data_IF_117207215567
#
_entry.id   IF_117207215567
#
_cell.length_a   1.000
_cell.length_b   1.000
_cell.length_c   1.000
_cell.angle_alpha   90.00
_cell.angle_beta   90.00
_cell.angle_gamma   90.00
#
_symmetry.space_group_name_H-M   'P 1'
#
loop_
_entity.id
_entity.type
_entity.pdbx_description
1 polymer ?
#
# COMPACT_ATOMS: atom_id res chain seq x y z
N UNK A 1 90.10 -52.56 19.93
CA UNK A 1 89.49 -52.78 18.98
C UNK A 1 88.09 -52.77 20.53
N UNK A 2 87.59 -51.57 19.90
CA UNK A 2 85.83 -51.67 20.23
C UNK A 2 85.24 -49.96 20.39
N UNK A 3 84.69 -49.74 19.20
CA UNK A 3 83.67 -49.22 19.26
C UNK A 3 82.85 -48.40 19.85
N UNK A 4 83.56 -47.07 20.10
CA UNK A 4 82.30 -46.00 20.43
C UNK A 4 81.12 -46.04 19.84
N UNK A 5 80.14 -46.20 20.23
CA UNK A 5 78.76 -45.70 18.99
C UNK A 5 77.60 -44.58 20.16
N UNK A 6 77.98 -43.02 20.38
CA UNK A 6 77.21 -42.32 20.69
C UNK A 6 75.82 -42.44 20.01
N UNK A 7 74.41 -43.36 20.96
CA UNK A 7 73.32 -42.51 20.18
C UNK A 7 72.99 -40.96 20.36
N UNK A 8 72.01 -40.15 19.60
CA UNK A 8 71.67 -39.07 19.37
C UNK A 8 70.28 -39.02 20.17
N UNK A 9 69.68 -38.60 21.08
CA UNK A 9 68.18 -39.33 21.21
C UNK A 9 67.54 -37.43 21.29
N UNK A 10 66.86 -37.36 19.81
CA UNK A 10 65.71 -36.86 19.31
C UNK A 10 64.50 -36.24 20.26
N UNK A 11 64.84 -35.41 21.44
CA UNK A 11 63.41 -35.25 21.79
C UNK A 11 62.28 -34.59 21.31
N UNK A 12 61.33 -34.96 20.94
CA UNK A 12 60.36 -34.66 20.24
C UNK A 12 59.42 -33.29 21.36
N UNK A 13 59.61 -32.24 21.17
CA UNK A 13 58.73 -30.95 21.81
C UNK A 13 57.42 -30.37 20.76
N UNK A 14 56.26 -31.42 21.15
CA UNK A 14 54.82 -31.15 20.96
C UNK A 14 54.30 -29.82 21.28
N UNK A 15 54.95 -28.67 21.07
CA UNK A 15 53.84 -27.41 21.27
C UNK A 15 52.41 -27.41 20.98
N UNK A 16 51.71 -28.04 22.30
CA UNK A 16 50.20 -27.17 22.24
C UNK A 16 49.87 -26.19 23.26
N UNK A 17 49.52 -25.07 21.08
CA UNK A 17 49.25 -24.05 20.90
C UNK A 17 47.64 -24.03 21.45
N UNK A 18 47.46 -23.53 22.92
CA UNK A 18 46.02 -23.57 23.35
C UNK A 18 45.89 -22.02 22.39
N UNK A 19 45.06 -22.41 21.20
CA UNK A 19 44.21 -21.18 20.93
C UNK A 19 43.39 -20.64 21.46
N UNK A 20 43.34 -19.73 22.75
CA UNK A 20 41.90 -19.33 23.02
C UNK A 20 41.23 -18.66 21.75
N UNK A 21 40.00 -19.51 21.15
CA UNK A 21 39.31 -18.11 20.06
C UNK A 21 38.74 -17.36 20.91
N UNK A 22 38.76 -16.29 21.33
CA UNK A 22 37.89 -15.07 21.63
C UNK A 22 37.24 -15.27 20.75
N UNK A 23 35.97 -15.69 20.43
CA UNK A 23 34.68 -15.08 19.48
C UNK A 23 34.46 -13.36 19.59
N UNK A 24 35.07 -13.23 19.50
CA UNK A 24 34.78 -11.17 19.08
C UNK A 24 33.81 -11.75 17.90
N UNK A 25 32.83 -11.09 18.72
CA UNK A 25 31.66 -10.99 17.05
C UNK A 25 31.58 -9.43 16.48
N UNK A 26 32.39 -8.86 15.92
CA UNK A 26 32.54 -7.72 14.47
C UNK A 26 31.37 -7.99 14.36
N UNK A 27 30.36 -6.91 14.86
CA UNK A 27 29.84 -6.47 13.75
C UNK A 27 30.00 -5.68 12.84
N UNK A 28 30.41 -6.51 11.65
CA UNK A 28 30.85 -6.16 10.49
C UNK A 28 30.45 -5.59 9.33
N UNK A 29 29.94 -4.09 9.84
CA UNK A 29 29.61 -2.79 9.19
C UNK A 29 29.86 -3.32 7.89
N UNK A 30 29.34 -2.64 7.00
CA UNK A 30 29.76 -2.41 5.27
C UNK A 30 30.58 -1.29 5.00
N UNK A 31 31.85 -1.69 4.59
CA UNK A 31 32.88 0.22 4.12
C UNK A 31 32.23 1.02 3.47
N UNK A 32 32.72 2.10 3.73
CA UNK A 32 32.33 3.47 3.05
C UNK A 32 31.87 2.75 1.47
N UNK A 33 33.26 2.53 0.81
CA UNK A 33 33.58 2.17 -0.95
C UNK A 33 32.02 1.23 -1.17
N UNK A 34 31.82 0.27 -0.37
CA UNK A 34 30.86 -0.64 -0.67
C UNK A 34 29.12 0.03 -0.84
N UNK A 35 28.90 0.44 0.63
CA UNK A 35 27.96 1.51 0.71
C UNK A 35 28.02 2.75 -0.41
N UNK A 36 28.90 3.01 -1.20
CA UNK A 36 28.91 4.14 -2.05
C UNK A 36 28.67 3.46 -3.37
N UNK A 37 29.15 2.25 -3.60
CA UNK A 37 29.19 1.46 -4.82
C UNK A 37 27.19 1.16 -5.15
N UNK A 38 27.01 0.29 -4.00
CA UNK A 38 25.39 0.12 -3.58
C UNK A 38 24.75 1.10 -3.62
N UNK A 39 25.16 2.30 -3.99
CA UNK A 39 24.50 3.88 -4.06
C UNK A 39 24.03 4.26 -5.25
N UNK A 40 25.30 4.11 -5.88
CA UNK A 40 25.33 4.60 -7.11
C UNK A 40 24.71 3.54 -7.90
N UNK A 41 24.63 2.37 -7.78
CA UNK A 41 23.91 1.31 -8.56
C UNK A 41 22.45 1.53 -8.44
N UNK A 42 22.14 1.56 -7.04
CA UNK A 42 20.52 2.12 -6.88
C UNK A 42 20.11 3.15 -7.50
N UNK A 43 21.00 4.58 -7.64
CA UNK A 43 20.38 5.75 -8.78
C UNK A 43 20.53 5.02 -10.00
N UNK A 44 21.07 4.18 -10.33
CA UNK A 44 20.86 3.98 -12.01
C UNK A 44 19.33 3.43 -12.13
N UNK A 45 19.16 2.11 -10.79
CA UNK A 45 18.15 1.20 -10.91
C UNK A 45 16.67 2.18 -10.28
N UNK A 46 16.71 2.99 -10.14
CA UNK A 46 15.56 3.47 -9.81
C UNK A 46 15.50 5.02 -10.99
N UNK A 47 16.53 5.35 -11.39
CA UNK A 47 16.50 6.51 -12.50
C UNK A 47 16.51 7.96 -11.81
N UNK A 48 17.09 7.79 -10.44
CA UNK A 48 17.42 8.95 -9.34
C UNK A 48 18.24 10.07 -10.18
N UNK A 49 18.38 10.93 -10.22
CA UNK A 49 19.23 12.88 -10.41
C UNK A 49 18.80 14.05 -9.45
N UNK A 50 20.52 14.17 -9.34
CA UNK A 50 20.08 15.68 -7.85
C UNK A 50 21.06 16.59 -8.80
N UNK A 51 20.50 17.87 -8.92
CA UNK A 51 21.05 18.31 -9.15
C UNK A 51 21.50 19.97 -8.50
N UNK A 52 21.02 19.97 -7.09
CA UNK A 52 21.48 20.85 -6.03
C UNK A 52 22.63 20.48 -5.56
N UNK A 53 23.52 21.47 -5.05
CA UNK A 53 24.72 21.80 -4.41
C UNK A 53 24.50 20.93 -3.37
N UNK A 54 25.35 19.70 -3.11
CA UNK A 54 25.37 19.04 -1.84
C UNK A 54 24.19 18.52 -1.39
N UNK A 55 23.16 18.22 -2.24
CA UNK A 55 21.94 17.43 -2.79
C UNK A 55 22.16 15.90 -2.57
N UNK A 56 23.23 15.67 -3.68
CA UNK A 56 23.93 13.74 -3.42
C UNK A 56 24.14 13.71 -2.24
N UNK A 57 25.21 14.47 -2.15
CA UNK A 57 25.73 14.13 -0.90
C UNK A 57 25.21 13.59 0.82
N UNK A 58 23.66 14.03 0.75
CA UNK A 58 22.85 14.45 2.03
C UNK A 58 22.12 13.27 1.54
N UNK A 59 22.09 12.96 0.54
CA UNK A 59 21.01 11.65 -0.24
C UNK A 59 21.67 10.32 0.09
N UNK A 60 23.00 10.41 0.13
CA UNK A 60 24.42 9.37 0.15
C UNK A 60 23.73 9.12 1.85
N UNK A 61 23.85 10.22 2.53
CA UNK A 61 24.24 9.87 3.98
C UNK A 61 22.84 9.66 4.54
N UNK A 62 21.53 9.88 4.04
CA UNK A 62 20.49 9.03 4.15
C UNK A 62 20.08 7.80 4.01
N UNK A 63 20.38 7.97 2.85
CA UNK A 63 20.92 6.01 1.90
C UNK A 63 21.60 5.41 2.99
N UNK A 64 22.77 5.49 3.61
CA UNK A 64 23.47 5.14 4.10
C UNK A 64 22.72 4.95 5.81
N UNK A 65 21.94 5.68 6.34
CA UNK A 65 21.51 5.84 7.37
C UNK A 65 20.28 4.29 7.17
N UNK A 66 19.73 4.40 6.35
CA UNK A 66 18.16 3.72 5.58
C UNK A 66 18.89 2.25 5.74
N UNK A 67 20.34 1.88 4.76
CA UNK A 67 20.84 0.72 4.85
C UNK A 67 21.33 0.37 5.95
N UNK A 68 21.90 0.85 6.70
CA UNK A 68 22.16 0.81 8.74
C UNK A 68 20.72 0.03 8.79
N UNK A 69 19.61 0.44 8.98
CA UNK A 69 18.07 0.17 9.23
C UNK A 69 18.01 -1.36 8.86
N UNK A 70 18.29 -1.53 7.17
CA UNK A 70 17.88 -2.29 6.72
C UNK A 70 18.47 -3.81 6.95
N UNK A 71 19.90 -3.55 7.43
CA UNK A 71 20.74 -4.61 7.69
C UNK A 71 21.02 -5.06 9.37
N UNK A 72 20.07 -4.45 10.15
CA UNK A 72 19.77 -4.89 11.46
C UNK A 72 18.47 -5.08 11.48
N UNK A 73 17.55 -4.91 10.71
CA UNK A 73 16.42 -5.39 10.63
C UNK A 73 16.70 -7.37 10.26
N UNK A 74 17.12 -7.33 8.66
CA UNK A 74 17.46 -8.43 7.84
C UNK A 74 18.15 -9.32 8.55
N UNK A 75 19.42 -8.90 9.70
CA UNK A 75 19.80 -9.51 9.99
C UNK A 75 19.09 -10.24 11.58
N UNK A 76 17.88 -10.25 11.41
CA UNK A 76 16.99 -10.52 12.48
C UNK A 76 16.30 -11.96 11.46
N UNK A 77 15.32 -13.00 12.63
CA UNK A 77 14.62 -14.01 12.52
C UNK A 77 13.32 -13.00 12.32
N UNK A 78 12.62 -12.24 11.40
CA UNK A 78 11.59 -11.56 11.10
C UNK A 78 10.74 -12.54 9.86
N UNK A 79 9.44 -12.36 9.88
CA UNK A 79 8.54 -12.56 8.81
C UNK A 79 8.44 -11.72 7.62
N UNK A 80 9.52 -10.65 7.49
CA UNK A 80 9.15 -9.76 6.04
C UNK A 80 10.51 -9.22 6.46
N UNK A 81 11.07 -8.92 4.83
CA UNK A 81 12.39 -8.33 4.85
C UNK A 81 12.15 -6.90 4.50
N UNK A 82 13.29 -6.08 4.83
CA UNK A 82 13.06 -4.58 4.10
C UNK A 82 14.34 -4.34 2.89
N UNK A 83 14.41 -3.48 2.23
CA UNK A 83 15.14 -3.08 0.82
C UNK A 83 14.91 -2.05 0.27
N UNK A 84 16.24 -1.69 -0.34
CA UNK A 84 16.65 -0.42 -0.86
C UNK A 84 15.83 -0.12 -2.35
N UNK A 85 14.43 -0.04 -2.02
CA UNK A 85 13.45 0.46 -2.02
C UNK A 85 13.30 2.25 -2.95
N UNK A 86 12.30 2.72 -4.02
CA UNK A 86 12.90 3.80 -4.46
C UNK A 86 12.67 5.04 -3.49
N UNK A 87 12.34 4.88 -2.03
CA UNK A 87 12.20 5.45 -0.52
C UNK A 87 13.28 5.79 0.27
N UNK A 88 14.83 4.79 -0.10
CA UNK A 88 16.24 4.29 0.41
C UNK A 88 16.53 5.53 1.07
N UNK A 89 16.46 7.03 0.04
CA UNK A 89 17.33 7.95 -0.40
C UNK A 89 16.07 9.51 0.51
N UNK A 90 15.25 8.74 1.23
CA UNK A 90 14.32 9.50 2.09
C UNK A 90 14.81 9.57 3.56
N UNK A 91 14.98 10.60 4.60
CA UNK A 91 14.43 10.49 5.72
C UNK A 91 12.99 9.82 6.03
N UNK A 92 12.68 9.08 7.17
CA UNK A 92 11.09 8.96 7.44
C UNK A 92 9.95 10.05 7.73
N UNK A 93 10.85 11.50 7.77
CA UNK A 93 9.93 12.38 8.04
C UNK A 93 9.39 13.29 6.79
N UNK A 94 10.48 13.33 5.86
CA UNK A 94 10.43 13.21 3.91
C UNK A 94 8.93 12.58 3.48
N UNK A 95 9.48 11.31 3.67
CA UNK A 95 8.40 10.28 3.40
C UNK A 95 7.16 10.74 3.84
N UNK A 96 7.07 10.38 4.80
CA UNK A 96 5.98 11.33 5.59
C UNK A 96 5.19 12.07 5.18
N UNK A 97 5.83 13.19 4.94
CA UNK A 97 5.49 14.38 4.57
C UNK A 97 4.96 14.41 2.81
N UNK A 98 5.75 13.82 2.00
CA UNK A 98 5.12 13.86 0.78
C UNK A 98 4.63 12.30 0.00
N UNK A 99 3.87 11.37 0.83
CA UNK A 99 3.86 10.35 0.33
C UNK A 99 2.22 9.66 0.96
N UNK A 100 2.34 10.35 2.51
CA UNK A 100 1.01 9.96 3.32
C UNK A 100 0.18 11.23 3.04
N UNK A 101 -1.45 10.70 3.20
CA UNK A 101 -2.26 11.93 2.83
C UNK A 101 -3.83 11.18 3.16
N UNK A 102 -4.35 10.40 3.88
CA UNK A 102 -5.57 10.36 4.42
C UNK A 102 -5.88 10.91 5.71
N UNK A 103 -6.47 11.73 5.92
CA UNK A 103 -7.09 12.56 7.01
C UNK A 103 -8.61 11.54 7.60
N UNK A 104 -8.33 10.61 8.87
CA UNK A 104 -9.44 10.14 9.31
C UNK A 104 -9.80 11.31 9.55
N UNK A 105 -11.66 10.96 9.79
CA UNK A 105 -12.89 11.82 10.36
C UNK A 105 -12.89 11.42 11.97
N UNK A 106 -12.52 11.50 13.40
CA UNK A 106 -13.20 10.95 14.19
C UNK A 106 -14.34 10.90 14.67
N UNK A 107 -14.74 12.23 13.99
CA UNK A 107 -16.53 12.38 14.57
C UNK A 107 -17.88 11.65 13.54
N UNK A 108 -16.95 11.56 12.11
CA UNK A 108 -17.52 10.83 10.89
C UNK A 108 -17.44 9.03 11.90
N UNK A 109 -16.24 8.68 12.16
CA UNK A 109 -15.89 7.66 12.69
C UNK A 109 -16.82 6.66 13.82
N UNK A 110 -17.01 7.99 14.91
CA UNK A 110 -18.04 7.34 15.85
C UNK A 110 -19.36 7.22 15.31
N UNK A 111 -19.67 8.50 14.59
CA UNK A 111 -21.30 8.34 13.99
C UNK A 111 -21.68 7.01 12.97
N UNK A 112 -20.63 6.85 12.31
CA UNK A 112 -20.58 5.38 11.68
C UNK A 112 -20.85 4.08 12.18
N UNK A 113 -20.10 3.92 13.64
CA UNK A 113 -20.17 2.80 14.30
C UNK A 113 -21.40 3.00 15.04
N UNK A 114 -22.40 4.00 15.01
CA UNK A 114 -23.79 3.21 15.94
C UNK A 114 -24.67 2.72 14.92
N UNK A 115 -24.11 2.80 13.50
CA UNK A 115 -25.27 2.15 12.78
C UNK A 115 -24.78 1.07 11.44
N UNK A 116 -23.90 0.58 11.98
CA UNK A 116 -22.89 -0.43 11.23
C UNK A 116 -24.08 -1.47 9.87
N UNK A 117 -23.34 -1.37 8.96
CA UNK A 117 -23.65 -2.20 7.54
C UNK A 117 -23.83 -3.58 8.08
N UNK A 118 -25.12 -4.20 8.06
CA UNK A 118 -25.16 -5.58 8.71
C UNK A 118 -24.87 -6.55 7.60
N UNK A 119 -24.43 -6.09 6.35
CA UNK A 119 -24.25 -7.37 5.22
C UNK A 119 -23.08 -7.89 4.92
N UNK A 120 -22.31 -7.32 5.69
CA UNK A 120 -20.87 -8.41 5.85
C UNK A 120 -20.50 -8.37 7.14
N UNK A 121 -21.41 -8.53 8.35
CA UNK A 121 -21.13 -8.54 9.86
C UNK A 121 -21.10 -9.77 9.72
N UNK A 122 -19.57 -10.15 10.58
CA UNK A 122 -19.51 -11.33 11.17
C UNK A 122 -20.53 -12.58 11.69
N UNK A 123 -20.92 -13.33 11.54
CA UNK A 123 -21.85 -14.34 12.03
C UNK A 123 -21.30 -15.60 12.30
N UNK A 124 -21.60 -16.69 13.09
CA UNK A 124 -21.46 -17.64 13.89
C UNK A 124 -21.43 -19.09 13.12
N UNK A 125 -20.31 -19.63 12.40
CA UNK A 125 -20.76 -20.20 10.77
C UNK A 125 -20.56 -19.67 9.89
N UNK A 126 -20.77 -18.42 9.61
CA UNK A 126 -20.09 -18.31 8.49
C UNK A 126 -18.56 -19.08 8.25
N UNK A 127 -18.51 -19.75 6.11
CA UNK A 127 -17.70 -20.49 5.75
C UNK A 127 -17.55 -20.21 4.67
N UNK A 128 -15.92 -19.16 4.88
CA UNK A 128 -15.54 -18.03 3.70
C UNK A 128 -14.34 -18.63 3.07
N UNK A 129 -14.36 -18.87 1.88
CA UNK A 129 -12.55 -19.66 1.10
C UNK A 129 -11.54 -19.29 2.25
N UNK A 130 -10.31 -20.31 2.29
CA UNK A 130 -9.40 -20.14 2.75
C UNK A 130 -8.73 -19.29 2.30
N UNK A 131 -8.27 -18.81 1.00
CA UNK A 131 -7.38 -17.31 0.62
C UNK A 131 -8.36 -17.09 -0.81
N UNK A 132 -8.31 -15.83 -0.73
CA UNK A 132 -8.78 -15.28 -2.05
C UNK A 132 -7.84 -13.91 -2.19
N UNK A 133 -7.70 -14.24 -3.35
CA UNK A 133 -6.47 -12.91 -4.82
C UNK A 133 -7.60 -12.68 -5.48
N UNK A 134 -8.42 -11.24 -5.64
CA UNK A 134 -8.99 -10.30 -7.23
C UNK A 134 -8.25 -10.68 -8.01
N UNK A 135 -6.96 -10.53 -8.06
CA UNK A 135 -5.83 -10.58 -9.16
C UNK A 135 -6.52 -12.14 -10.36
N UNK A 136 -6.73 -12.88 -9.39
CA UNK A 136 -6.93 -14.31 -9.67
C UNK A 136 -8.33 -14.41 -10.88
N UNK A 137 -9.36 -13.08 -10.66
CA UNK A 137 -10.51 -12.83 -11.06
C UNK A 137 -10.39 -11.79 -11.96
N UNK A 138 -9.37 -11.14 -12.10
CA UNK A 138 -8.92 -10.39 -13.03
C UNK A 138 -9.60 -9.06 -12.45
N UNK A 139 -10.20 -9.03 -11.60
CA UNK A 139 -10.64 -7.86 -10.71
C UNK A 139 -9.88 -6.39 -10.00
N UNK A 140 -8.55 -6.83 -10.31
CA UNK A 140 -7.39 -5.63 -10.10
C UNK A 140 -6.71 -5.13 -11.30
N UNK A 141 -6.46 -3.94 -11.71
CA UNK A 141 -6.03 -3.10 -12.59
C UNK A 141 -4.26 -2.83 -11.77
N UNK A 142 -3.37 -3.08 -13.31
CA UNK A 142 -2.10 -2.73 -12.31
C UNK A 142 -1.65 -1.89 -11.72
N UNK A 143 -0.21 -1.97 -10.65
CA UNK A 143 -0.11 -1.00 -9.19
C UNK A 143 0.37 0.23 -10.73
N UNK A 144 -0.57 1.23 -9.77
CA UNK A 144 -0.17 2.69 -10.21
C UNK A 144 0.79 3.56 -8.68
N UNK A 145 1.10 4.75 -9.28
CA UNK A 145 1.54 5.70 -8.20
C UNK A 145 1.11 7.10 -8.28
N UNK A 146 0.83 7.17 -7.07
CA UNK A 146 0.49 8.45 -6.39
C UNK A 146 1.26 9.54 -6.79
N UNK A 147 2.61 9.63 -6.75
CA UNK A 147 3.53 10.47 -6.56
C UNK A 147 3.83 11.20 -5.09
N UNK A 148 3.59 12.27 -5.09
CA UNK A 148 3.88 13.51 -4.29
C UNK A 148 2.39 14.30 -3.82
N UNK A 149 1.73 13.92 -4.15
CA UNK A 149 0.24 14.14 -3.66
C UNK A 149 0.05 12.94 -2.51
N UNK A 150 -0.90 13.57 -1.84
CA UNK A 150 -2.02 13.03 -0.60
C UNK A 150 -2.95 11.87 -1.10
N UNK A 151 -3.15 11.66 -2.55
CA UNK A 151 -4.33 11.63 -2.74
C UNK A 151 -4.70 9.58 -2.36
N UNK A 152 -3.78 9.08 -1.94
CA UNK A 152 -4.02 7.65 -1.59
C UNK A 152 -5.64 7.50 -1.39
N UNK A 153 -6.24 8.57 -0.62
CA UNK A 153 -8.16 8.23 -0.62
C UNK A 153 -8.58 7.93 -2.27
N UNK A 154 -8.17 8.58 -3.13
CA UNK A 154 -8.39 8.34 -4.19
C UNK A 154 -7.75 6.98 -4.78
N UNK A 155 -6.97 6.71 -5.12
CA UNK A 155 -6.48 5.57 -5.20
C UNK A 155 -6.87 4.36 -4.75
N UNK A 156 -7.06 4.13 -3.03
CA UNK A 156 -7.74 3.07 -2.71
C UNK A 156 -9.59 3.07 -2.90
N UNK A 157 -10.49 4.21 -3.65
CA UNK A 157 -11.37 4.60 -4.01
C UNK A 157 -11.36 3.57 -5.32
N UNK A 158 -10.90 4.36 -6.18
CA UNK A 158 -10.57 3.88 -7.74
C UNK A 158 -10.92 2.70 -7.79
N UNK A 159 -9.65 2.11 -7.23
CA UNK A 159 -9.26 0.53 -7.05
C UNK A 159 -10.67 -0.42 -6.69
N UNK A 160 -11.11 -0.08 -5.38
CA UNK A 160 -12.43 -0.67 -4.91
C UNK A 160 -13.65 -0.71 -6.45
N UNK A 161 -13.74 0.59 -6.62
CA UNK A 161 -14.58 0.50 -7.76
C UNK A 161 -14.25 -0.03 -9.03
N UNK A 162 -13.04 -0.23 -9.25
CA UNK A 162 -12.99 -0.94 -10.74
C UNK A 162 -13.09 -2.54 -9.94
N UNK A 163 -12.91 -3.11 -9.18
CA UNK A 163 -13.02 -4.15 -8.85
C UNK A 163 -14.87 -4.28 -8.87
N UNK A 164 -15.29 -3.72 -7.84
CA UNK A 164 -16.84 -4.21 -8.17
C UNK A 164 -17.23 -4.06 -9.13
N UNK A 165 -16.68 -3.00 -10.25
CA UNK A 165 -17.40 -3.11 -11.76
C UNK A 165 -17.04 -4.08 -12.72
N UNK A 166 -15.85 -4.83 -11.89
CA UNK A 166 -15.37 -5.61 -12.76
C UNK A 166 -16.17 -7.01 -12.48
N UNK A 167 -16.54 -7.39 -11.29
CA UNK A 167 -17.71 -8.38 -10.52
C UNK A 167 -19.03 -7.86 -10.89
N UNK A 168 -19.75 -6.70 -11.31
CA UNK A 168 -20.92 -6.99 -11.48
C UNK A 168 -21.12 -6.43 -12.98
N UNK A 169 -20.11 -6.12 -13.15
CA UNK A 169 -19.84 -6.07 -15.45
C UNK A 169 -19.52 -7.41 -15.81
N UNK A 170 -18.61 -7.88 -15.54
CA UNK A 170 -17.44 -8.39 -16.35
C UNK A 170 -16.09 -7.86 -17.37
N UNK A 171 -16.31 -6.10 -17.01
CA UNK A 171 -15.57 -5.42 -17.78
C UNK A 171 -14.47 -4.53 -16.80
N UNK A 172 -13.26 -5.01 -16.55
CA UNK A 172 -12.60 -3.91 -16.03
C UNK A 172 -11.91 -2.89 -16.97
N UNK A 173 -12.11 -1.78 -16.13
CA UNK A 173 -11.81 -0.45 -16.71
C UNK A 173 -10.77 0.45 -15.80
N UNK A 174 -10.18 1.24 -16.60
CA UNK A 174 -8.97 1.74 -15.33
C UNK A 174 -9.77 3.28 -15.23
N UNK A 175 -10.10 3.42 -13.83
CA UNK A 175 -10.43 4.93 -13.95
C UNK A 175 -9.85 5.71 -13.36
N UNK A 176 -10.35 6.99 -13.63
CA UNK A 176 -9.37 8.65 -13.18
C UNK A 176 -9.39 8.48 -11.63
N UNK A 177 -8.23 8.59 -10.70
CA UNK A 177 -8.03 9.36 -9.79
C UNK A 177 -7.98 10.57 -9.85
N UNK A 178 -7.58 11.34 -10.93
CA UNK A 178 -7.88 12.71 -11.34
C UNK A 178 -8.86 13.35 -10.82
N UNK A 179 -10.20 12.48 -11.37
CA UNK A 179 -11.21 13.47 -11.83
C UNK A 179 -11.85 13.41 -9.53
N UNK A 180 -11.40 12.60 -9.23
CA UNK A 180 -11.25 12.66 -7.56
C UNK A 180 -10.66 14.29 -7.00
N UNK A 181 -9.17 13.84 -7.39
CA UNK A 181 -8.55 14.91 -7.17
C UNK A 181 -8.69 16.33 -7.10
N UNK A 182 -9.51 16.43 -8.96
CA UNK A 182 -9.72 17.63 -9.10
C UNK A 182 -11.11 18.08 -8.80
N UNK A 183 -12.36 17.41 -8.74
CA UNK A 183 -13.41 17.55 -8.18
C UNK A 183 -14.08 17.87 -7.15
N UNK A 184 -13.79 16.67 -6.51
CA UNK A 184 -14.45 16.22 -5.23
C UNK A 184 -13.95 17.21 -3.85
N UNK A 185 -14.48 18.74 -4.04
CA UNK A 185 -14.04 19.54 -3.69
C UNK A 185 -15.31 20.15 -2.41
N UNK A 186 -16.32 19.29 -2.80
CA UNK A 186 -17.25 19.24 -1.43
C UNK A 186 -17.05 18.73 0.08
N UNK A 187 -16.15 17.64 -0.41
CA UNK A 187 -15.98 16.44 0.88
C UNK A 187 -14.45 16.54 1.10
N UNK A 188 -13.39 16.36 -0.24
CA UNK A 188 -12.45 15.96 -0.29
C UNK A 188 -11.30 17.42 -0.58
N UNK A 189 -10.20 17.29 -0.03
CA UNK A 189 -9.13 17.89 -0.17
C UNK A 189 -8.17 17.97 -1.22
N UNK A 190 -8.33 17.10 -2.16
CA UNK A 190 -7.58 16.88 -3.23
C UNK A 190 -5.95 16.47 -2.60
N UNK A 191 -4.95 16.82 -2.93
CA UNK A 191 -3.37 16.31 -3.04
C UNK A 191 -3.36 16.49 -1.42
N UNK A 192 -4.11 17.71 -0.65
CA UNK A 192 -3.96 17.75 1.05
C UNK A 192 -4.92 16.74 1.89
N UNK A 193 -5.19 15.77 1.08
CA UNK A 193 -6.22 14.51 1.65
C UNK A 193 -7.52 14.32 1.25
N UNK A 194 -8.17 13.33 2.13
CA UNK A 194 -9.42 12.71 1.73
C UNK A 194 -9.87 11.60 2.39
N UNK A 195 -11.04 11.30 2.29
CA UNK A 195 -11.68 10.36 3.01
C UNK A 195 -12.38 9.15 2.00
N UNK A 196 -12.12 7.60 1.44
CA UNK A 196 -12.54 6.76 0.63
C UNK A 196 -14.27 6.98 0.45
N UNK A 197 -14.82 6.95 1.61
CA UNK A 197 -16.38 7.58 2.09
C UNK A 197 -16.73 8.13 1.47
N UNK A 198 -15.88 9.64 0.88
CA UNK A 198 -16.25 10.63 0.49
C UNK A 198 -16.70 11.10 -0.99
N UNK A 199 -15.30 10.29 -1.27
CA UNK A 199 -15.13 10.06 -2.88
C UNK A 199 -16.15 8.98 -3.37
N UNK A 200 -16.65 7.77 -2.79
CA UNK A 200 -17.41 7.14 -3.00
C UNK A 200 -18.78 7.93 -3.06
N UNK A 201 -19.09 8.91 -2.53
CA UNK A 201 -20.57 9.49 -2.72
C UNK A 201 -20.36 10.49 -3.54
N UNK A 202 -19.13 11.56 -3.76
CA UNK A 202 -18.98 12.57 -4.78
C UNK A 202 -19.01 11.08 -6.49
N UNK A 203 -18.47 10.06 -6.58
CA UNK A 203 -18.88 9.25 -7.51
C UNK A 203 -20.55 8.94 -7.85
N UNK A 204 -20.89 8.86 -6.96
CA UNK A 204 -22.84 8.68 -7.04
C UNK A 204 -23.43 10.05 -6.90
N UNK A 205 -22.81 11.30 -6.75
CA UNK A 205 -23.45 12.57 -6.97
C UNK A 205 -23.37 13.16 -8.34
N UNK A 206 -21.99 12.94 -8.94
CA UNK A 206 -21.37 12.98 -9.59
C UNK A 206 -22.45 12.15 -11.24
N UNK A 207 -22.31 10.67 -10.65
CA UNK A 207 -23.27 10.10 -11.64
C UNK A 207 -22.50 9.36 -12.53
N UNK A 208 -21.43 9.00 -12.00
CA UNK A 208 -20.66 8.07 -12.28
C UNK A 208 -18.89 8.78 -12.07
N UNK A 209 -17.69 8.32 -13.01
CA UNK A 209 -16.32 9.07 -13.00
C UNK A 209 -15.78 8.56 -14.34
N UNK A 210 -14.60 9.20 -14.80
CA UNK A 210 -14.24 8.84 -15.96
C UNK A 210 -13.38 7.82 -16.17
N UNK A 211 -12.31 7.30 -17.10
CA UNK A 211 -11.75 6.56 -17.19
C UNK A 211 -10.42 7.27 -17.06
N UNK A 212 -9.55 6.46 -16.77
CA UNK A 212 -7.78 7.08 -16.69
C UNK A 212 -7.50 7.70 -18.34
N UNK A 213 -7.71 7.31 -19.29
CA UNK A 213 -7.79 7.72 -20.60
C UNK A 213 -8.31 9.20 -20.66
N UNK A 214 -9.49 9.09 -20.15
CA UNK A 214 -10.20 10.77 -20.51
C UNK A 214 -9.85 11.52 -19.55
N UNK A 215 -9.46 11.13 -18.16
CA UNK A 215 -8.70 11.68 -17.87
C UNK A 215 -7.68 11.47 -16.88
N UNK A 216 -6.36 11.51 -17.26
CA UNK A 216 -5.66 11.04 -16.89
C UNK A 216 -5.16 11.96 -15.64
N UNK A 217 -4.11 10.71 -14.71
CA UNK A 217 -3.28 11.27 -13.30
C UNK A 217 -2.24 12.37 -13.81
N UNK A 218 -2.48 13.47 -12.92
CA UNK A 218 -1.33 14.52 -12.98
C UNK A 218 -0.26 14.63 -11.99
N UNK A 219 -1.04 14.07 -10.72
CA UNK A 219 0.32 13.87 -9.12
C UNK A 219 0.10 15.08 -8.91
N UNK A 220 -0.73 16.04 -9.39
CA UNK A 220 -1.23 17.32 -8.85
C UNK A 220 -2.29 18.17 -9.06
N UNK A 221 -2.45 19.31 -7.60
CA UNK A 221 -3.59 19.64 -7.49
C UNK A 221 -3.99 20.89 -7.84
N UNK A 222 -4.58 21.45 -9.16
CA UNK A 222 -5.21 23.01 -9.89
C UNK A 222 -6.31 23.39 -9.14
N UNK A 223 -7.11 22.74 -7.91
CA UNK A 223 -7.83 23.26 -6.75
C UNK A 223 -9.29 23.60 -7.31
N UNK A 224 -9.43 23.11 -8.93
CA UNK A 224 -10.84 23.40 -9.96
C UNK A 224 -10.74 21.65 -10.91
N UNK A 225 -12.01 21.56 -10.81
CA UNK A 225 -12.59 20.48 -11.64
C UNK A 225 -11.76 21.30 -13.15
N UNK A 226 -11.51 20.14 -14.15
CA UNK A 226 -11.36 20.45 -15.46
C UNK A 226 -12.72 20.33 -16.51
N UNK A 227 -13.16 21.21 -16.80
CA UNK A 227 -14.49 21.32 -17.44
C UNK A 227 -14.47 21.15 -18.79
N UNK A 228 -13.24 20.55 -19.20
CA UNK A 228 -12.83 20.73 -20.70
C UNK A 228 -12.52 19.12 -21.03
N UNK A 229 -12.86 18.25 -19.88
CA UNK A 229 -12.46 16.85 -20.05
C UNK A 229 -13.80 16.35 -20.71
N UNK A 230 -13.67 15.08 -21.32
CA UNK A 230 -14.72 14.30 -21.98
C UNK A 230 -16.32 13.94 -20.96
N UNK A 231 -15.81 14.12 -19.63
CA UNK A 231 -16.79 13.66 -18.65
C UNK A 231 -17.77 13.00 -19.48
N UNK A 232 -17.45 11.71 -19.70
CA UNK A 232 -18.22 10.69 -19.86
C UNK A 232 -18.53 9.41 -18.92
N UNK A 233 -18.39 9.73 -17.88
CA UNK A 233 -18.72 9.35 -16.34
C UNK A 233 -19.10 7.36 -16.80
N UNK A 234 -17.95 7.10 -17.09
CA UNK A 234 -18.34 5.42 -17.95
C UNK A 234 -18.58 4.84 -16.80
N UNK A 235 -18.05 4.47 -15.35
CA UNK A 235 -18.80 4.18 -14.28
C UNK A 235 -19.16 4.30 -13.27
N UNK A 236 -20.45 3.94 -13.05
CA UNK A 236 -21.49 4.97 -11.65
C UNK A 236 -21.40 3.44 -10.59
N UNK A 237 -21.82 3.79 -9.04
CA UNK A 237 -21.78 3.26 -8.11
C UNK A 237 -23.34 3.32 -7.67
N UNK A 238 -24.39 2.22 -7.11
CA UNK A 238 -25.53 2.74 -6.51
C UNK A 238 -25.56 3.06 -4.73
N UNK A 239 -24.06 2.80 -5.06
CA UNK A 239 -24.11 3.19 -3.23
C UNK A 239 -22.88 2.92 -2.56
N UNK A 240 -22.57 2.80 -1.24
CA UNK A 240 -21.40 2.49 -0.76
C UNK A 240 -21.59 2.37 1.05
N UNK A 241 -21.49 0.77 1.49
CA UNK A 241 -21.19 0.34 2.95
C UNK A 241 -19.99 0.63 3.75
N UNK A 242 -20.33 0.71 4.85
CA UNK A 242 -18.67 0.27 5.85
C UNK A 242 -18.54 -1.14 6.35
N UNK A 243 -17.78 -1.54 6.72
CA UNK A 243 -17.71 -3.04 7.00
C UNK A 243 -17.47 -2.41 8.70
N UNK A 244 -18.13 -3.76 9.15
CA UNK A 244 -18.32 -3.43 10.44
C UNK A 244 -16.81 -2.97 11.76
N UNK A 245 -16.73 -2.02 11.93
CA UNK A 245 -15.16 -1.42 12.78
C UNK A 245 -15.10 -2.96 13.85
N UNK A 246 -13.78 -2.74 13.58
CA UNK A 246 -12.54 -3.63 14.54
C UNK A 246 -13.13 -5.28 14.89
N UNK A 247 -13.53 -5.04 13.87
CA UNK A 247 -13.87 -6.59 13.47
C UNK A 247 -13.12 -7.37 12.17
N UNK A 248 -12.03 -7.69 12.19
CA UNK A 248 -11.35 -8.07 11.36
C UNK A 248 -12.17 -9.69 10.47
N UNK A 249 -13.23 -10.40 10.75
CA UNK A 249 -13.80 -11.33 10.38
C UNK A 249 -15.00 -10.70 9.72
N UNK A 250 -15.29 -9.85 9.93
CA UNK A 250 -16.29 -8.94 9.05
C UNK A 250 -15.81 -8.39 7.72
N UNK A 251 -14.29 -7.71 8.16
CA UNK A 251 -13.59 -7.29 6.91
C UNK A 251 -13.55 -8.70 5.96
N UNK A 252 -12.62 -9.55 6.27
CA UNK A 252 -12.57 -10.96 6.23
C UNK A 252 -13.76 -11.38 5.01
N UNK A 253 -15.12 -11.31 5.24
CA UNK A 253 -16.46 -11.68 4.67
C UNK A 253 -16.49 -10.35 3.35
N UNK A 254 -15.88 -9.17 4.11
CA UNK A 254 -16.35 -8.76 2.64
C UNK A 254 -15.46 -8.42 1.45
N UNK A 255 -13.80 -8.72 1.80
CA UNK A 255 -13.32 -9.07 1.17
C UNK A 255 -13.28 -10.30 0.54
N UNK A 256 -13.75 -11.34 0.95
CA UNK A 256 -14.49 -12.82 0.16
C UNK A 256 -15.26 -12.58 -1.25
N UNK A 257 -16.44 -11.12 -0.72
CA UNK A 257 -17.14 -10.61 -1.77
C UNK A 257 -16.69 -10.07 -3.39
N UNK A 258 -15.39 -8.49 -2.51
CA UNK A 258 -15.03 -7.57 -3.60
C UNK A 258 -13.74 -7.30 -2.81
N UNK A 259 -13.16 -6.43 -3.63
CA UNK A 259 -11.52 -5.43 -2.91
C UNK A 259 -12.40 -4.43 -2.17
N UNK A 260 -11.54 -3.85 -0.98
CA UNK A 260 -12.28 -2.92 0.15
C UNK A 260 -11.25 -2.31 0.95
N UNK A 261 -11.78 -1.15 0.12
CA UNK A 261 -11.18 0.13 0.85
C UNK A 261 -10.69 0.31 2.33
N UNK A 262 -9.41 0.40 2.26
CA UNK A 262 -9.13 0.55 3.87
C UNK A 262 -8.04 2.44 4.33
N UNK A 263 -8.02 2.77 5.13
CA UNK A 263 -7.49 2.94 6.05
C UNK A 263 -6.20 2.82 6.98
N UNK A 264 -5.16 2.57 6.83
CA UNK A 264 -3.84 2.08 7.65
C UNK A 264 -3.13 3.59 8.32
N UNK A 265 -2.15 2.73 9.29
CA UNK A 265 -0.83 3.62 9.81
C UNK A 265 0.05 3.03 8.80
N UNK A 266 0.56 3.94 7.36
CA UNK A 266 2.08 3.31 6.98
C UNK A 266 3.15 4.54 7.49
N UNK A 267 3.01 4.92 8.26
CA UNK A 267 4.04 6.21 8.80
C UNK A 267 5.46 5.80 8.95
N UNK A 268 5.26 4.57 9.49
CA UNK A 268 6.22 3.53 9.91
C UNK A 268 7.74 3.33 8.78
N UNK A 269 9.01 3.91 9.71
CA UNK A 269 10.18 3.42 8.56
C UNK A 269 10.17 1.91 7.64
N UNK A 270 10.19 1.01 9.07
CA UNK A 270 9.69 -0.17 8.44
C UNK A 270 9.02 -0.68 7.06
N UNK A 271 7.54 0.50 7.19
CA UNK A 271 6.50 0.27 6.13
C UNK A 271 7.26 0.72 4.81
N UNK A 272 7.96 1.94 5.47
CA UNK A 272 8.76 2.86 4.44
C UNK A 272 9.77 1.53 3.56
N UNK A 273 10.49 1.28 4.50
CA UNK A 273 11.42 0.06 3.66
C UNK A 273 10.99 -1.14 2.90
N UNK A 274 9.86 -2.03 3.46
CA UNK A 274 8.70 -2.84 2.94
C UNK A 274 9.46 -3.23 1.94
N UNK A 275 9.83 -4.29 1.33
CA UNK A 275 10.55 -5.06 0.05
C UNK A 275 9.29 -6.57 0.10
N UNK A 276 9.38 -7.32 1.00
CA UNK A 276 8.49 -8.71 0.94
C UNK A 276 8.49 -9.25 2.20
N UNK A 277 7.72 -10.55 2.55
CA UNK A 277 7.11 -11.36 3.40
C UNK A 277 6.01 -10.53 4.35
N UNK A 278 5.52 -11.47 5.28
CA UNK A 278 4.20 -10.60 5.63
C UNK A 278 4.61 -10.05 7.08
N UNK A 279 4.28 -8.70 6.46
CA UNK A 279 4.25 -7.58 7.38
C UNK A 279 4.13 -7.99 9.22
N UNK A 280 5.00 -7.89 9.81
CA UNK A 280 4.92 -7.76 11.43
C UNK A 280 5.34 -6.94 11.70
N UNK A 281 5.51 -5.83 11.77
CA UNK A 281 6.06 -4.60 11.86
C UNK A 281 5.60 -3.60 13.14
N UNK A 282 5.95 -3.48 13.87
CA UNK A 282 5.18 -1.85 14.81
C UNK A 282 4.64 -0.84 13.85
N UNK A 283 3.87 -0.39 14.52
CA UNK A 283 2.82 0.35 13.77
C UNK A 283 1.82 0.81 14.69
N UNK A 284 1.41 2.06 14.63
CA UNK A 284 0.10 2.33 15.56
C UNK A 284 -0.81 2.61 14.81
N UNK A 285 -2.10 3.23 15.29
CA UNK A 285 -3.62 3.35 14.63
C UNK A 285 -3.87 5.02 14.21
N UNK A 286 -3.00 5.63 14.17
CA UNK A 286 -2.95 6.78 13.42
C UNK A 286 -3.12 6.76 11.87
N UNK A 287 -3.90 6.20 11.72
CA UNK A 287 -4.31 6.41 10.14
C UNK A 287 -4.04 7.08 9.81
N UNK A 288 -3.15 7.06 8.05
CA UNK A 288 -2.61 8.64 7.55
C UNK A 288 -2.55 8.27 5.99
N UNK A 289 -2.72 6.53 5.96
CA UNK A 289 -2.90 5.76 4.55
C UNK A 289 -4.16 5.53 4.09
N UNK A 290 -4.61 5.44 2.38
CA UNK A 290 -5.57 4.89 1.64
C UNK A 290 -4.91 3.62 1.25
N UNK A 291 -5.12 2.55 1.13
CA UNK A 291 -5.07 1.40 0.65
C UNK A 291 -6.33 0.68 -0.03
N UNK A 292 -6.03 -0.37 -0.26
CA UNK A 292 -7.29 -1.43 -1.46
C UNK A 292 -6.80 -2.91 -0.32
N UNK A 293 -7.82 -3.88 0.26
CA UNK A 293 -7.50 -4.81 0.38
C UNK A 293 -8.18 -6.15 -0.76
N UNK A 294 -7.32 -6.34 -1.32
CA UNK A 294 -7.76 -7.49 -2.54
C UNK A 294 -7.30 -8.89 -2.18
N UNK A 295 -7.25 -9.22 -1.22
CA UNK A 295 -7.73 -10.95 -0.69
C UNK A 295 -6.76 -10.84 0.57
N UNK A 296 -6.72 -12.08 0.65
CA UNK A 296 -6.35 -12.67 1.96
C UNK A 296 -5.83 -13.96 2.01
N UNK A 297 -4.73 -14.46 3.06
CA UNK A 297 -4.41 -15.87 2.80
C UNK A 297 -3.45 -16.33 3.99
N UNK A 298 -2.80 -17.29 3.96
CA UNK A 298 -1.97 -17.53 4.86
C UNK A 298 -0.78 -18.35 4.15
N UNK A 299 0.96 -17.80 4.92
CA UNK A 299 1.95 -18.27 4.18
C UNK A 299 2.59 -19.97 4.17
N UNK A 300 3.47 -20.50 3.68
CA UNK A 300 3.56 -21.46 4.11
C UNK A 300 4.30 -22.10 5.71
N UNK A 301 4.43 -20.86 6.43
CA UNK A 301 4.81 -21.06 7.57
C UNK A 301 3.61 -21.38 8.45
N UNK A 302 2.51 -20.93 7.78
CA UNK A 302 0.99 -20.55 8.40
C UNK A 302 1.15 -19.39 9.43
N UNK A 303 1.45 -18.21 8.49
CA UNK A 303 1.40 -17.13 9.20
C UNK A 303 0.08 -16.46 8.41
N UNK A 304 -1.09 -15.82 8.60
CA UNK A 304 -2.27 -15.14 8.41
C UNK A 304 -2.05 -14.13 7.93
N UNK A 305 -2.22 -13.03 6.19
CA UNK A 305 -1.82 -11.91 5.87
C UNK A 305 -3.37 -12.03 4.95
N UNK A 306 -3.50 -10.21 4.95
CA UNK A 306 -3.89 -9.64 4.25
C UNK A 306 -3.14 -9.35 2.70
N UNK A 307 -3.91 -8.76 1.64
CA UNK A 307 -2.96 -8.95 0.11
C UNK A 307 -3.56 -7.43 0.04
N UNK A 308 -2.78 -6.71 0.47
CA UNK A 308 -2.96 -5.49 0.10
C UNK A 308 -1.84 -4.66 -1.32
N UNK A 309 -2.92 -3.90 -2.03
CA UNK A 309 -2.19 -3.26 -2.73
C UNK A 309 -2.08 -1.38 -2.65
N UNK A 310 -1.14 -1.08 -2.35
CA UNK A 310 -0.51 0.27 -2.57
C UNK A 310 -0.42 1.08 -3.81
N UNK A 311 -0.11 2.44 -3.49
CA UNK A 311 0.00 3.17 -4.39
C UNK A 311 0.88 3.81 -4.90
N UNK A 312 2.00 3.64 -4.65
CA UNK A 312 3.55 4.05 -4.79
C UNK A 312 4.04 3.03 -5.97
N UNK A 313 3.70 2.94 -6.63
CA UNK A 313 4.28 1.98 -8.00
C UNK A 313 4.77 0.76 -7.59
N UNK A 314 5.13 -0.29 -8.42
CA UNK A 314 5.49 -1.50 -8.48
C UNK A 314 6.95 -1.43 -7.88
N UNK A 315 7.54 -0.29 -7.90
CA UNK A 315 9.27 -0.44 -6.95
C UNK A 315 9.29 -0.62 -5.42
N UNK A 316 7.98 -1.03 -5.12
CA UNK A 316 7.99 -0.79 -3.58
C UNK A 316 7.15 -1.94 -3.10
N UNK A 317 7.96 -2.74 -2.04
CA UNK A 317 7.06 -3.88 -1.86
C UNK A 317 7.00 -5.26 -2.74
N UNK A 318 6.11 -5.87 -2.35
CA UNK A 318 6.13 -6.87 -3.05
C UNK A 318 5.10 -6.69 -4.66
N UNK A 319 5.96 -6.06 -6.02
CA UNK A 319 5.84 -5.68 -6.87
C UNK A 319 4.27 -4.76 -6.48
N UNK A 320 4.46 -3.60 -5.71
CA UNK A 320 3.64 -2.49 -5.25
C UNK A 320 2.66 -2.83 -4.05
N UNK A 321 2.80 -4.23 -4.38
CA UNK A 321 1.68 -4.89 -2.73
C UNK A 321 2.61 -5.47 -1.26
N UNK A 322 1.55 -5.50 -0.27
CA UNK A 322 2.14 -5.96 0.58
C UNK A 322 1.31 -6.77 1.16
N UNK A 323 1.97 -7.59 2.06
CA UNK A 323 1.30 -8.80 2.92
C UNK A 323 0.94 -8.58 4.34
N UNK A 324 0.06 -7.91 4.63
CA UNK A 324 -0.38 -7.50 6.47
C UNK A 324 -0.77 -9.09 7.43
N UNK A 325 0.42 -8.92 8.38
CA UNK A 325 0.09 -9.23 9.22
C UNK A 325 -1.75 -9.67 9.73
N UNK A 326 -2.40 -10.70 9.68
CA UNK A 326 -4.06 -10.85 9.98
C UNK A 326 -4.10 -11.66 11.65
N UNK A 327 -5.32 -11.27 12.08
CA UNK A 327 -5.98 -11.73 12.99
C UNK A 327 -5.12 -11.09 14.36
N UNK A 328 -4.14 -10.64 14.39
CA UNK A 328 -3.55 -10.00 15.84
C UNK A 328 -4.09 -9.80 16.48
N UNK A 329 -3.90 -9.90 18.24
CA UNK A 329 -4.25 -9.50 19.36
C UNK A 329 -4.36 -8.07 19.03
N UNK A 330 -5.15 -7.14 18.67
CA UNK A 330 -5.88 -6.09 18.21
C UNK A 330 -6.85 -5.62 18.03
N UNK A 331 -8.03 -5.05 18.06
CA UNK A 331 -9.26 -4.77 17.68
C UNK A 331 -9.25 -3.83 16.45
N UNK A 332 -8.04 -2.84 16.63
CA UNK A 332 -7.97 -2.01 15.22
C UNK A 332 -7.53 -3.35 14.31
N UNK A 333 -6.25 -3.76 14.18
CA UNK A 333 -6.20 -4.86 13.34
C UNK A 333 -4.88 -4.59 12.89
N UNK A 334 -3.81 -4.61 12.21
CA UNK A 334 -2.50 -4.40 12.12
C UNK A 334 -2.55 -3.32 11.53
N UNK A 335 -2.19 -2.50 12.07
CA UNK A 335 -1.69 -0.83 11.85
C UNK A 335 -3.09 0.07 11.61
N UNK A 336 -4.12 -0.94 12.25
CA UNK A 336 -5.41 -0.32 11.92
C UNK A 336 -6.70 -0.29 10.89
N UNK A 337 -5.73 -1.33 10.56
CA UNK A 337 -6.50 -2.06 9.52
C UNK A 337 -7.93 -2.39 9.04
N UNK A 338 -8.39 -2.86 10.16
CA UNK A 338 -9.76 -2.97 10.61
C UNK A 338 -10.76 -1.76 11.06
N UNK A 339 -10.08 -0.52 11.39
CA UNK A 339 -11.00 0.73 11.82
C UNK A 339 -11.90 1.58 10.91
N UNK A 340 -11.22 1.74 9.38
CA UNK A 340 -11.93 2.39 8.33
C UNK A 340 -12.11 1.76 7.39
N UNK A 341 -12.77 0.67 7.08
CA UNK A 341 -13.14 -0.19 5.73
C UNK A 341 -14.46 0.05 5.68
N UNK A 342 -14.30 0.50 4.26
CA UNK A 342 -15.39 0.45 2.75
C UNK A 342 -15.35 -0.16 1.79
N UNK A 343 -16.72 -0.33 1.51
CA UNK A 343 -16.36 -0.76 -0.25
C UNK A 343 -17.75 0.06 -0.90
N UNK A 344 -18.07 0.16 -2.28
CA UNK A 344 -19.00 0.80 -3.26
C UNK A 344 -19.75 -0.44 -3.41
N UNK A 345 -20.83 -0.33 -3.60
CA UNK A 345 -22.01 -0.91 -3.90
C UNK A 345 -22.50 -0.93 -5.61
N UNK A 346 -22.53 -1.95 -5.94
CA UNK A 346 -23.25 -1.96 -7.74
C UNK A 346 -23.62 -3.31 -7.75
N UNK A 347 -25.46 -3.00 -7.95
CA UNK A 347 -26.25 -3.89 -8.69
C UNK A 347 -26.29 -4.12 -9.91
N UNK A 348 -25.93 -3.83 -11.09
CA UNK A 348 -25.99 -3.91 -12.38
C UNK A 348 -25.09 -2.99 -13.01
N UNK A 349 -25.46 -3.19 -14.18
CA UNK A 349 -24.47 -2.40 -15.37
C UNK A 349 -24.59 -1.12 -15.40
N UNK A 350 -23.51 -0.66 -15.76
CA UNK A 350 -23.61 0.56 -15.88
C UNK A 350 -24.67 1.61 -16.59
N UNK A 351 -25.20 2.26 -15.58
CA UNK A 351 -26.13 2.86 -15.97
C UNK A 351 -25.87 4.76 -17.03
N UNK A 352 -24.93 4.19 -18.08
CA UNK A 352 -25.11 5.13 -18.92
C UNK A 352 -26.00 6.14 -19.52
N UNK A 353 -25.82 7.30 -18.32
CA UNK A 353 -26.90 8.27 -19.16
C UNK A 353 -26.68 8.95 -20.31
N UNK A 354 -27.11 8.88 -21.17
CA UNK A 354 -26.75 9.65 -22.62
C UNK A 354 -26.56 10.79 -22.11
N UNK A 355 -25.77 11.74 -22.52
CA UNK A 355 -25.54 13.01 -23.07
C UNK A 355 -26.45 13.32 -23.66
N UNK A 356 -27.55 13.88 -23.38
CA UNK A 356 -28.88 14.59 -24.72
C UNK A 356 -29.86 13.95 -24.26
N UNK A 357 -30.58 14.49 -23.72
CA UNK A 357 -32.02 14.25 -23.56
C UNK A 357 -32.52 15.59 -23.04
N UNK A 358 -32.26 16.82 -24.25
CA UNK A 358 -33.18 18.03 -23.54
C UNK A 358 -34.86 17.38 -23.64
N UNK A 359 -35.25 17.37 -22.61
CA UNK A 359 -36.89 17.67 -22.85
C UNK A 359 -37.25 18.59 -23.38
N UNK A 360 -37.03 19.10 -24.29
CA UNK A 360 -37.78 20.24 -25.34
C UNK A 360 -38.66 20.23 -26.59
N UNK A 361 -38.92 18.82 -27.19
CA UNK A 361 -39.75 18.87 -28.08
C UNK A 361 -40.94 18.29 -28.14
N UNK A 362 -41.43 18.71 -27.10
CA UNK A 362 -43.25 18.96 -27.38
C UNK A 362 -43.40 20.14 -27.03
N UNK A 363 -43.90 21.07 -28.34
CA UNK A 363 -44.44 21.84 -28.30
C UNK A 363 -44.15 22.73 -29.66
N UNK A 364 -44.03 22.27 -31.24
CA UNK A 364 -45.03 22.43 -32.39
C UNK A 364 -45.67 21.71 -32.77
N UNK A 365 -46.82 21.70 -32.26
CA UNK A 365 -47.92 21.14 -33.25
C UNK A 365 -48.70 22.68 -32.64
N UNK A 366 -49.27 22.84 -34.10
CA UNK A 366 -50.81 24.20 -34.84
C UNK A 366 -49.88 25.38 -34.01
N UNK A 367 -50.07 26.10 -35.10
CA UNK A 367 -50.64 27.09 -35.72
C UNK A 367 -50.29 27.73 -36.77
#
# INVERSE_FOLDING_TARGET
>A
MTTTVTPISTLFFLFFTLSSATSFSQNHWRSDDEVMSLYQAWLVKHGKQYNGIGEEENRFDIFKDNLKFIDQHNSKNTTYKLGLNKFADLTNQEYRSMFLGTKSDPKRRVMKSKNPSQRYASRAGDSLPESVDWRDHGAVTPVKDQGRCGSCWAFSTIAAVEGINKIATGELISLSEQELVDCDRSYDAGCDGGLMDYAFQFIIDNGGIDSEQDYPYLGADNNQCDPTRKNAKVVSIDGYEDVVQYDEKALKKAVSHQPVSVAIEASGRAFQLYESGVFSGECGSALDHGVIVIGYGTDENGQEYWTVRNSWGSGWGEDGYIRMERNVDDCAGKCGIAMEASYPVKNGANTIKPYWTNEDTEKISSA
#
